data_IF_339948698140
#
_entry.id   IF_339948698140
#
_cell.length_a   1.000
_cell.length_b   1.000
_cell.length_c   1.000
_cell.angle_alpha   90.00
_cell.angle_beta   90.00
_cell.angle_gamma   90.00
#
_symmetry.space_group_name_H-M   'P 1'
#
loop_
_entity.id
_entity.type
_entity.pdbx_description
1 polymer ?
#
# COMPACT_ATOMS: atom_id res chain seq x y z
N UNK A 1 15.37 -0.32 -4.80
CA UNK A 1 16.27 0.06 -3.56
C UNK A 1 17.53 1.21 -4.47
N UNK A 2 18.41 -0.12 -4.75
CA UNK A 2 19.76 0.97 -5.24
C UNK A 2 19.53 2.38 -5.58
N UNK A 3 17.99 2.88 -6.29
CA UNK A 3 18.18 4.17 -7.02
C UNK A 3 17.66 4.86 -5.41
N UNK A 4 16.78 4.37 -4.74
CA UNK A 4 16.32 5.19 -3.60
C UNK A 4 17.80 5.16 -2.17
N UNK A 5 18.70 4.25 -2.38
CA UNK A 5 20.17 4.47 -1.73
C UNK A 5 20.95 5.88 -2.01
N UNK A 6 21.00 5.75 -3.67
CA UNK A 6 21.79 6.74 -4.82
C UNK A 6 21.21 8.30 -3.92
N UNK A 7 19.88 8.12 -3.93
CA UNK A 7 18.89 9.57 -3.69
C UNK A 7 19.37 10.12 -2.51
N UNK A 8 19.45 9.23 -1.40
CA UNK A 8 19.98 9.63 -0.01
C UNK A 8 21.23 10.66 0.08
N UNK A 9 21.78 9.79 -1.10
CA UNK A 9 23.93 10.53 -0.82
C UNK A 9 23.58 11.32 -1.95
N UNK A 10 22.64 11.34 -3.18
CA UNK A 10 22.95 12.89 -4.20
C UNK A 10 22.36 14.17 -3.55
N UNK A 11 23.27 15.37 -4.03
CA UNK A 11 22.70 16.32 -3.42
C UNK A 11 22.13 17.37 -4.60
N UNK A 12 21.22 17.99 -4.40
CA UNK A 12 20.51 19.04 -5.78
C UNK A 12 19.12 18.78 -5.84
N UNK A 13 18.56 19.36 -7.40
CA UNK A 13 17.53 19.25 -7.30
C UNK A 13 16.97 17.30 -7.81
N UNK A 14 17.92 17.01 -8.30
CA UNK A 14 17.33 15.19 -8.90
C UNK A 14 17.21 14.68 -7.24
N UNK A 15 17.50 14.82 -6.13
CA UNK A 15 17.79 13.86 -4.93
C UNK A 15 16.09 13.89 -4.91
N UNK A 16 15.49 14.62 -5.20
CA UNK A 16 13.91 14.17 -4.75
C UNK A 16 13.78 13.60 -5.87
N UNK A 17 13.53 13.22 -6.68
CA UNK A 17 12.76 12.50 -7.79
C UNK A 17 13.49 10.92 -7.86
N UNK A 18 14.79 10.74 -7.55
CA UNK A 18 15.69 9.72 -7.26
C UNK A 18 14.92 8.99 -6.07
N UNK A 19 14.65 9.58 -4.54
CA UNK A 19 14.15 9.62 -3.63
C UNK A 19 12.98 8.99 -3.88
N UNK A 20 12.05 9.44 -4.37
CA UNK A 20 10.43 9.37 -4.82
C UNK A 20 10.38 8.19 -5.74
N UNK A 21 11.15 7.99 -7.21
CA UNK A 21 10.89 7.14 -7.81
C UNK A 21 11.83 6.05 -6.92
N UNK A 22 12.67 5.88 -6.10
CA UNK A 22 13.11 4.47 -5.17
C UNK A 22 11.89 4.07 -4.59
N UNK A 23 11.27 5.18 -3.84
CA UNK A 23 10.53 5.01 -2.49
C UNK A 23 9.32 4.26 -3.23
N UNK A 24 8.50 4.57 -4.91
CA UNK A 24 7.69 3.82 -5.24
C UNK A 24 7.84 2.47 -6.22
N UNK A 25 8.64 2.70 -6.57
CA UNK A 25 9.40 1.07 -7.10
C UNK A 25 9.41 0.34 -6.13
N UNK A 26 9.56 0.12 -4.71
CA UNK A 26 10.25 -0.67 -3.47
C UNK A 26 8.32 -0.78 -2.97
N UNK A 27 7.64 -0.08 -2.85
CA UNK A 27 6.11 -0.27 -2.78
C UNK A 27 5.60 -1.09 -3.34
N UNK A 28 5.44 -0.55 -4.85
CA UNK A 28 5.00 -1.49 -5.53
C UNK A 28 5.86 -2.89 -5.57
N UNK A 29 6.75 -3.50 -5.40
CA UNK A 29 7.56 -4.77 -5.07
C UNK A 29 6.99 -5.27 -4.03
N UNK A 30 7.50 -4.59 -3.07
CA UNK A 30 6.20 -4.97 -1.77
C UNK A 30 4.85 -5.24 -1.61
N UNK A 31 4.06 -4.00 -1.97
CA UNK A 31 2.55 -5.02 -2.50
C UNK A 31 2.11 -6.22 -3.75
N UNK A 32 3.01 -6.28 -4.81
CA UNK A 32 2.99 -7.05 -5.77
C UNK A 32 2.95 -8.69 -4.77
N UNK A 33 4.57 -8.79 -4.18
CA UNK A 33 4.94 -9.57 -3.16
C UNK A 33 3.83 -10.12 -1.89
N UNK A 34 3.52 -9.40 -1.37
CA UNK A 34 2.23 -9.41 -0.06
C UNK A 34 1.01 -9.47 -0.54
N UNK A 35 0.80 -9.36 -1.69
CA UNK A 35 -0.92 -9.87 -2.86
C UNK A 35 -0.70 -11.37 -3.52
N UNK A 36 0.49 -11.29 -3.60
CA UNK A 36 0.52 -13.42 -4.13
C UNK A 36 1.13 -13.97 -3.41
N UNK A 37 1.16 -13.32 -1.77
CA UNK A 37 1.58 -14.38 -0.29
C UNK A 37 0.25 -14.39 0.04
N UNK A 38 -0.72 -13.62 -0.07
CA UNK A 38 -2.27 -13.25 0.67
C UNK A 38 -2.92 -14.07 -0.36
N UNK A 39 -2.80 -13.90 -1.48
CA UNK A 39 -3.96 -14.78 -1.90
C UNK A 39 -3.55 -16.45 -1.78
N UNK A 40 -2.52 -16.49 -1.92
CA UNK A 40 -1.52 -17.84 -1.57
C UNK A 40 -2.25 -18.59 -0.09
N UNK A 41 -2.81 -17.84 0.87
CA UNK A 41 -3.19 -18.51 1.71
C UNK A 41 -2.42 -18.75 2.97
N UNK A 42 -1.04 -17.75 2.63
CA UNK A 42 -0.10 -18.48 3.78
C UNK A 42 0.11 -17.53 5.04
N UNK A 43 -0.63 -15.95 5.16
CA UNK A 43 -0.59 -15.10 5.89
C UNK A 43 -1.13 -14.35 5.12
N UNK A 44 -2.08 -13.79 6.76
CA UNK A 44 -3.25 -12.44 6.63
C UNK A 44 -2.25 -11.43 6.41
N UNK A 45 -2.48 -10.63 5.27
CA UNK A 45 -1.90 -9.60 5.15
C UNK A 45 -2.58 -8.31 5.19
N UNK A 46 -4.02 -8.70 5.12
CA UNK A 46 -4.67 -8.02 5.01
C UNK A 46 -5.01 -6.21 5.82
N UNK A 47 -4.74 -6.13 6.62
CA UNK A 47 -4.07 -5.06 7.30
C UNK A 47 -3.19 -4.03 6.55
N UNK A 48 -2.01 -4.55 6.26
CA UNK A 48 -1.12 -4.00 5.27
C UNK A 48 -1.72 -3.44 4.14
N UNK A 49 -2.53 -4.58 3.31
CA UNK A 49 -2.54 -3.57 1.96
C UNK A 49 -3.58 -3.12 1.96
N UNK A 50 -4.89 -3.29 2.93
CA UNK A 50 -5.62 -2.28 3.13
C UNK A 50 -5.15 -0.93 3.61
N UNK A 51 -4.37 -0.82 4.53
CA UNK A 51 -3.47 0.27 4.63
C UNK A 51 -3.20 1.33 3.64
N UNK A 52 -2.37 0.48 2.51
CA UNK A 52 -1.52 0.75 1.92
C UNK A 52 -2.75 1.62 0.20
N UNK A 53 -3.77 0.39 0.17
CA UNK A 53 -4.69 1.38 -0.52
C UNK A 53 -5.64 2.55 0.06
N UNK A 54 -5.73 2.57 1.25
CA UNK A 54 -6.17 3.57 1.97
C UNK A 54 -5.44 4.96 1.80
N UNK A 55 -4.02 4.54 1.96
CA UNK A 55 -3.00 6.05 2.10
C UNK A 55 -3.10 6.13 0.43
N UNK A 56 -2.77 4.87 -0.34
CA UNK A 56 -3.34 5.58 -1.89
C UNK A 56 -3.87 6.28 -2.37
N UNK A 57 -4.93 6.10 -1.78
CA UNK A 57 -6.49 6.97 -2.25
C UNK A 57 -6.71 8.41 -1.78
N UNK A 58 -5.62 8.36 -0.64
CA UNK A 58 -5.98 9.63 0.22
C UNK A 58 -5.07 10.19 -0.37
N UNK A 59 -3.75 10.31 -0.52
CA UNK A 59 -2.64 10.99 -1.21
C UNK A 59 -2.47 11.33 -2.83
N UNK A 60 -3.79 10.10 -3.23
CA UNK A 60 -3.99 10.47 -5.07
C UNK A 60 -5.21 11.74 -5.12
N UNK A 61 -5.61 11.83 -3.61
CA UNK A 61 -6.91 12.97 -3.67
C UNK A 61 -6.14 13.84 -3.27
N UNK A 62 -5.36 14.49 -2.18
CA UNK A 62 -4.62 15.08 -2.05
C UNK A 62 -3.55 16.11 -2.77
N UNK A 63 -3.22 15.29 -3.51
CA UNK A 63 -2.32 15.57 -4.69
C UNK A 63 -3.12 15.78 -5.91
N UNK A 64 -4.20 16.05 -6.39
CA UNK A 64 -5.10 16.57 -7.38
C UNK A 64 -5.73 17.24 -6.87
N UNK A 65 -6.10 18.02 -5.75
CA UNK A 65 -6.54 18.95 -5.11
C UNK A 65 -8.45 18.82 -5.10
N UNK A 66 -8.79 17.58 -4.85
CA UNK A 66 -10.15 17.42 -5.06
C UNK A 66 -10.94 18.38 -4.51
N UNK A 67 -10.94 18.46 -2.68
CA UNK A 67 -11.94 18.01 -2.18
C UNK A 67 -11.50 18.45 -0.47
N UNK A 68 -10.16 19.12 -0.59
CA UNK A 68 -9.15 19.90 0.18
C UNK A 68 -8.59 19.15 1.27
N UNK A 69 -7.58 19.41 2.01
CA UNK A 69 -6.62 18.91 3.15
C UNK A 69 -7.43 17.85 3.85
N UNK A 70 -8.10 17.90 4.41
CA UNK A 70 -8.81 17.05 5.60
C UNK A 70 -9.70 15.47 4.89
N UNK A 71 -10.52 16.11 3.91
CA UNK A 71 -11.37 15.45 3.38
C UNK A 71 -10.67 13.84 3.05
N UNK A 72 -9.71 13.63 1.91
CA UNK A 72 -8.61 12.53 1.23
C UNK A 72 -8.49 11.67 2.85
N UNK A 73 -8.23 12.02 4.06
CA UNK A 73 -8.03 11.05 5.03
C UNK A 73 -9.30 10.28 5.34
N UNK A 74 -10.33 11.15 5.05
CA UNK A 74 -11.65 10.51 5.51
C UNK A 74 -11.85 9.55 4.79
N UNK A 75 -11.93 9.49 3.21
CA UNK A 75 -11.63 9.10 1.73
C UNK A 75 -10.79 7.75 2.27
N UNK A 76 -9.82 7.58 2.39
CA UNK A 76 -8.61 6.95 2.66
C UNK A 76 -9.15 5.83 3.91
N UNK A 77 -9.50 6.27 5.02
CA UNK A 77 -9.87 5.48 5.89
C UNK A 77 -10.71 4.63 5.29
N UNK A 78 -11.74 5.10 4.79
CA UNK A 78 -13.03 4.75 4.53
C UNK A 78 -12.48 3.58 3.36
N UNK A 79 -11.97 3.69 2.32
CA UNK A 79 -11.09 2.82 1.49
C UNK A 79 -10.39 1.68 1.97
N UNK A 80 -9.65 1.77 3.27
CA UNK A 80 -9.07 1.01 3.80
C UNK A 80 -9.75 0.16 4.62
N UNK A 81 -10.69 0.50 5.43
CA UNK A 81 -11.70 0.00 5.63
C UNK A 81 -12.25 -1.24 5.07
N UNK A 82 -12.83 -0.44 3.67
CA UNK A 82 -13.78 -1.50 2.67
C UNK A 82 -12.60 -2.39 2.38
N UNK A 83 -11.14 -2.28 1.97
CA UNK A 83 -10.47 -3.15 1.20
C UNK A 83 -9.97 -4.37 2.38
N UNK A 84 -9.81 -3.86 3.40
CA UNK A 84 -10.02 -4.82 4.93
C UNK A 84 -10.71 -5.91 5.00
N UNK A 85 -12.05 -5.30 4.81
CA UNK A 85 -13.47 -6.30 4.91
C UNK A 85 -13.20 -7.15 3.38
N UNK A 86 -12.84 -6.41 2.73
CA UNK A 86 -12.57 -7.57 1.20
C UNK A 86 -11.82 -8.47 1.18
N UNK A 87 -10.67 -8.22 1.61
CA UNK A 87 -9.34 -8.83 1.78
C UNK A 87 -9.75 -9.90 2.99
N UNK A 88 -10.11 -9.75 4.20
CA UNK A 88 -10.31 -10.61 5.03
C UNK A 88 -11.13 -11.48 4.71
N UNK A 89 -12.16 -11.02 3.93
CA UNK A 89 -13.56 -12.66 3.49
C UNK A 89 -12.73 -13.11 2.50
N UNK A 90 -12.31 -12.82 1.54
CA UNK A 90 -11.49 -13.36 0.39
C UNK A 90 -10.41 -14.52 1.48
N UNK A 91 -9.92 -14.32 2.25
CA UNK A 91 -9.17 -14.58 2.70
C UNK A 91 -9.68 -16.17 3.58
N UNK A 92 -10.51 -15.77 4.37
CA UNK A 92 -11.37 -16.58 4.93
C UNK A 92 -11.88 -17.91 3.90
N UNK A 93 -12.39 -17.14 2.80
CA UNK A 93 -13.35 -18.10 1.44
C UNK A 93 -12.05 -19.19 1.62
N UNK A 94 -10.51 -18.76 1.42
CA UNK A 94 -9.38 -19.53 0.99
C UNK A 94 -8.67 -20.48 1.73
N UNK A 95 -8.97 -20.34 3.05
CA UNK A 95 -8.40 -20.67 4.18
C UNK A 95 -9.51 -21.92 4.97
N UNK A 96 -10.28 -21.51 4.81
CA UNK A 96 -11.43 -22.21 5.56
C UNK A 96 -11.32 -21.67 6.14
N UNK A 97 -11.54 -20.85 7.01
CA UNK A 97 -11.27 -20.77 8.10
C UNK A 97 -10.59 -20.45 8.99
N UNK A 98 -9.23 -20.93 8.20
CA UNK A 98 -8.10 -21.18 9.39
C UNK A 98 -7.50 -19.81 8.92
N UNK A 99 -6.42 -19.54 10.41
CA UNK A 99 -5.61 -17.70 10.27
C UNK A 99 -4.41 -17.74 9.78
N UNK A 100 -3.85 -18.70 8.91
CA UNK A 100 -2.56 -19.62 8.37
C UNK A 100 -2.70 -21.23 8.63
N UNK A 101 -2.10 -21.50 7.17
CA UNK A 101 -1.87 -22.68 6.31
C UNK A 101 -0.31 -23.00 6.91
N UNK A 102 0.17 -23.78 7.50
CA UNK A 102 1.60 -24.28 7.75
C UNK A 102 2.13 -25.27 6.52
#
# INVERSE_FOLDING_TARGET
MVILVVGFFTRGPDASALIGSGLGLVALGTVEFTVREHFAGYRSHATLLAATLGMAAAGALYLLDVIGAVAPLAVGLVVACLAWWALREAFRRRTGGLSFRA
#
